data_IF_266543564126
#
_entry.id   IF_266543564126
#
_cell.length_a   1.000
_cell.length_b   1.000
_cell.length_c   1.000
_cell.angle_alpha   90.00
_cell.angle_beta   90.00
_cell.angle_gamma   90.00
#
_symmetry.space_group_name_H-M   'P 1'
#
loop_
_entity.id
_entity.type
_entity.pdbx_description
1 polymer ?
#
# COMPACT_ATOMS: atom_id res chain seq x y z
N UNK A 1 25.98 -14.98 3.97
CA UNK A 1 25.47 -13.67 3.56
C UNK A 1 24.21 -13.95 3.18
N UNK A 2 23.69 -13.08 3.72
CA UNK A 2 21.84 -12.52 4.39
C UNK A 2 21.71 -13.07 2.66
N UNK A 3 20.95 -14.15 2.26
CA UNK A 3 20.11 -14.27 1.36
C UNK A 3 18.94 -13.60 1.30
N UNK A 4 19.14 -11.83 1.47
CA UNK A 4 17.81 -11.25 1.66
C UNK A 4 16.88 -10.85 0.58
N UNK A 5 15.85 -11.65 0.61
CA UNK A 5 15.10 -11.74 -0.14
C UNK A 5 14.28 -10.49 -1.36
N UNK A 6 14.69 -10.52 -2.50
CA UNK A 6 14.43 -9.40 -3.18
C UNK A 6 13.12 -8.70 -3.00
N UNK A 7 12.23 -7.20 -2.67
CA UNK A 7 11.25 -7.04 -2.84
C UNK A 7 10.71 -7.60 -4.57
N UNK A 8 11.94 -7.68 -5.28
CA UNK A 8 10.72 -8.39 -6.33
C UNK A 8 9.85 -10.04 -6.66
N UNK A 9 11.03 -10.66 -5.84
CA UNK A 9 10.33 -12.32 -5.79
C UNK A 9 9.09 -12.17 -5.41
N UNK A 10 8.14 -10.94 -4.67
CA UNK A 10 6.72 -10.83 -4.52
C UNK A 10 5.91 -11.23 -5.72
N UNK A 11 4.79 -11.50 -5.40
CA UNK A 11 3.48 -11.63 -6.35
C UNK A 11 2.18 -11.35 -5.35
N UNK A 12 1.94 -10.00 -4.90
CA UNK A 12 0.65 -9.76 -4.33
C UNK A 12 -0.51 -9.89 -4.98
N UNK A 13 -1.50 -10.33 -4.80
CA UNK A 13 -3.41 -10.12 -5.03
C UNK A 13 -3.58 -9.03 -5.24
N UNK A 14 -4.05 -8.56 -6.54
CA UNK A 14 -4.34 -7.16 -6.19
C UNK A 14 -5.80 -7.52 -5.93
N UNK A 15 -6.90 -5.83 -5.72
CA UNK A 15 -8.70 -6.65 -5.89
C UNK A 15 -9.19 -7.14 -5.98
N UNK A 16 -8.75 -7.36 -7.50
CA UNK A 16 -9.51 -8.60 -7.99
C UNK A 16 -9.08 -9.95 -7.87
N UNK A 17 -7.86 -10.37 -7.18
CA UNK A 17 -7.37 -11.99 -6.59
C UNK A 17 -6.57 -12.15 -7.95
N UNK A 18 -5.57 -11.26 -9.07
CA UNK A 18 -5.12 -11.74 -9.51
C UNK A 18 -3.39 -11.06 -9.04
N UNK A 19 -2.61 -12.28 -9.32
CA UNK A 19 -1.12 -11.38 -9.16
C UNK A 19 -0.92 -10.49 -10.10
N UNK A 20 0.03 -9.66 -8.96
CA UNK A 20 0.79 -8.50 -9.42
C UNK A 20 2.31 -8.45 -9.33
N UNK A 21 3.36 -9.14 -10.15
CA UNK A 21 4.24 -9.14 -9.68
C UNK A 21 4.97 -7.93 -9.55
N UNK A 22 5.79 -8.00 -8.37
CA UNK A 22 6.64 -6.43 -7.66
C UNK A 22 7.70 -6.29 -9.24
N UNK A 23 8.08 -7.13 -9.63
CA UNK A 23 9.38 -6.98 -10.74
C UNK A 23 8.68 -6.46 -11.53
N UNK A 24 7.34 -6.39 -12.22
CA UNK A 24 7.26 -5.27 -13.11
C UNK A 24 7.25 -3.69 -12.91
N UNK A 25 7.88 -3.45 -11.40
CA UNK A 25 8.13 -2.17 -10.88
C UNK A 25 9.96 -2.34 -10.78
N UNK A 26 10.62 -3.03 -11.39
CA UNK A 26 12.34 -2.88 -11.59
C UNK A 26 12.77 -1.35 -11.84
N UNK A 27 13.25 -0.81 -11.32
CA UNK A 27 13.98 0.68 -12.33
C UNK A 27 13.28 1.69 -11.60
N UNK A 28 12.12 1.87 -10.53
CA UNK A 28 11.26 2.74 -10.34
C UNK A 28 11.62 2.33 -8.64
N UNK A 29 11.47 3.88 -8.04
CA UNK A 29 11.23 4.38 -6.12
C UNK A 29 9.89 3.71 -5.96
N UNK A 30 9.68 2.72 -5.21
CA UNK A 30 8.51 2.37 -4.37
C UNK A 30 8.99 2.92 -2.83
N UNK A 31 7.60 3.45 -3.05
CA UNK A 31 6.48 3.56 -1.67
C UNK A 31 5.91 2.74 -1.42
N UNK A 32 6.02 1.84 -0.37
CA UNK A 32 4.85 0.54 0.26
C UNK A 32 4.44 1.39 1.62
N UNK A 33 2.55 1.32 1.09
CA UNK A 33 1.89 2.01 2.27
C UNK A 33 1.16 0.83 2.43
N UNK A 34 1.43 0.61 4.27
CA UNK A 34 -0.18 -0.01 4.60
C UNK A 34 -1.18 0.46 4.93
N UNK A 35 -2.68 0.57 4.22
CA UNK A 35 -3.44 1.30 4.38
C UNK A 35 -4.88 0.96 5.14
N UNK A 36 -5.33 2.08 5.85
CA UNK A 36 -6.90 1.61 6.33
C UNK A 36 -7.77 2.79 6.45
N UNK A 37 -8.89 2.62 5.19
CA UNK A 37 -9.77 3.61 5.16
C UNK A 37 -10.55 4.22 6.42
N UNK A 38 -10.49 3.62 7.66
CA UNK A 38 -12.15 3.91 9.06
C UNK A 38 -10.94 4.32 9.86
N UNK A 39 -9.83 4.39 9.96
CA UNK A 39 -9.23 4.90 10.78
C UNK A 39 -8.92 6.54 10.81
N UNK A 40 -8.54 7.12 11.91
CA UNK A 40 -8.56 8.56 11.95
C UNK A 40 -7.09 9.24 11.07
N UNK A 41 -6.70 8.48 10.31
CA UNK A 41 -5.73 8.38 8.92
C UNK A 41 -6.11 8.80 7.91
N UNK A 42 -6.98 8.93 7.43
CA UNK A 42 -7.75 9.36 6.25
C UNK A 42 -6.95 10.67 5.72
N UNK A 43 -6.59 11.16 5.99
CA UNK A 43 -6.15 12.55 5.96
C UNK A 43 -4.98 12.36 5.18
N UNK A 44 -3.97 11.05 5.54
CA UNK A 44 -2.60 11.14 4.84
C UNK A 44 -3.17 10.75 3.52
N UNK A 45 -3.96 10.76 2.89
CA UNK A 45 -4.26 10.18 1.97
C UNK A 45 -4.21 11.38 0.37
N UNK A 46 -4.62 12.59 1.36
CA UNK A 46 -4.62 13.86 0.62
C UNK A 46 -2.74 14.35 0.30
N UNK A 47 -1.75 13.68 1.15
CA UNK A 47 -0.49 14.23 1.29
C UNK A 47 0.24 13.08 0.57
N UNK A 48 -0.26 11.46 0.51
CA UNK A 48 0.24 10.87 -0.31
C UNK A 48 0.12 11.16 -1.47
N UNK A 49 -1.21 11.97 -1.99
CA UNK A 49 -1.95 12.42 -3.93
C UNK A 49 -0.54 13.26 -3.90
N UNK A 50 -0.58 14.11 -2.98
CA UNK A 50 0.40 15.48 -3.52
C UNK A 50 2.01 15.05 -3.30
N UNK A 51 2.30 13.98 -2.68
CA UNK A 51 3.27 13.73 -2.58
C UNK A 51 3.93 13.09 -4.16
N UNK A 52 2.89 12.22 -4.66
CA UNK A 52 2.47 11.28 -5.94
C UNK A 52 2.87 12.72 -7.19
N UNK A 53 1.66 13.43 -7.18
CA UNK A 53 2.19 14.30 -8.03
C UNK A 53 3.48 15.50 -8.14
N UNK A 54 3.94 15.63 -6.85
CA UNK A 54 4.99 16.48 -6.98
C UNK A 54 5.99 15.74 -7.60
N UNK A 55 6.28 14.24 -7.01
CA UNK A 55 7.43 13.54 -7.68
C UNK A 55 7.23 13.57 -8.61
N UNK A 56 5.88 13.06 -9.23
CA UNK A 56 5.42 12.46 -10.97
C UNK A 56 6.14 13.63 -11.70
N UNK A 57 5.76 14.80 -11.17
CA UNK A 57 6.05 16.45 -12.19
C UNK A 57 7.53 16.31 -11.99
N UNK A 58 8.31 16.41 -11.51
CA UNK A 58 9.55 16.42 -11.12
C UNK A 58 10.26 15.13 -11.97
N UNK A 59 9.99 13.85 -11.84
CA UNK A 59 10.73 12.51 -12.39
C UNK A 59 9.90 12.02 -12.99
N UNK A 60 8.59 11.82 -13.71
CA UNK A 60 7.83 11.03 -14.62
C UNK A 60 6.93 10.10 -13.93
N UNK A 61 7.74 8.67 -14.66
CA UNK A 61 6.88 7.74 -14.20
C UNK A 61 7.93 6.69 -13.05
N UNK A 62 8.41 7.31 -12.73
CA UNK A 62 9.85 6.75 -12.09
C UNK A 62 9.67 6.16 -10.68
N UNK A 63 8.39 7.25 -10.03
CA UNK A 63 8.04 6.40 -8.21
C UNK A 63 6.68 6.70 -8.85
N UNK A 64 6.37 5.06 -7.90
CA UNK A 64 4.95 4.93 -7.78
C UNK A 64 4.84 4.05 -5.81
N UNK A 65 3.23 4.48 -5.89
CA UNK A 65 2.89 4.20 -4.37
C UNK A 65 2.11 2.95 -4.57
N UNK A 66 2.43 1.97 -3.19
CA UNK A 66 1.94 0.69 -3.57
C UNK A 66 0.95 0.88 -2.00
N UNK A 67 -0.17 0.88 -2.18
CA UNK A 67 -1.43 0.57 -1.45
C UNK A 67 -1.83 -0.63 -0.71
N UNK A 68 -1.10 -1.11 0.28
CA UNK A 68 -1.77 -2.64 1.05
C UNK A 68 -2.88 -2.32 2.32
N UNK A 69 -3.95 -2.68 2.00
CA UNK A 69 -4.80 -2.74 2.92
C UNK A 69 -4.09 -4.00 3.93
N UNK A 70 -4.36 -3.07 4.91
CA UNK A 70 -4.86 -4.23 6.50
C UNK A 70 -5.67 -4.41 7.39
N UNK A 71 -6.49 -5.48 7.17
CA UNK A 71 -7.09 -6.01 8.01
C UNK A 71 -6.92 -6.49 9.26
N UNK A 72 -7.09 -5.66 10.37
CA UNK A 72 -6.58 -6.43 11.57
C UNK A 72 -8.10 -7.56 12.37
N UNK A 73 -8.70 -7.87 11.97
CA UNK A 73 -10.27 -8.13 12.42
C UNK A 73 -9.96 -9.50 12.55
N UNK A 74 -9.19 -10.41 12.61
CA UNK A 74 -9.27 -11.83 12.64
C UNK A 74 -9.33 -12.37 14.46
N UNK A 75 -9.21 -11.74 15.23
CA UNK A 75 -8.67 -11.76 16.63
C UNK A 75 -9.12 -10.95 17.95
N UNK A 76 -10.52 -10.37 17.71
CA UNK A 76 -11.20 -9.90 19.06
C UNK A 76 -12.49 -9.95 18.75
N UNK A 77 -13.33 -10.36 19.95
CA UNK A 77 -14.73 -10.73 20.31
C UNK A 77 -15.26 -9.58 21.02
N UNK A 78 -16.52 -9.02 20.32
CA UNK A 78 -17.16 -8.65 21.08
C UNK A 78 -16.62 -7.07 20.58
N UNK A 79 -17.20 -6.35 19.67
CA UNK A 79 -18.55 -5.47 20.16
C UNK A 79 -17.68 -3.96 20.60
N UNK A 80 -16.82 -3.18 19.97
CA UNK A 80 -16.84 -1.63 20.53
C UNK A 80 -17.26 -0.88 19.32
N UNK A 81 -18.33 -0.04 19.41
CA UNK A 81 -18.53 0.97 18.03
C UNK A 81 -17.14 2.07 17.93
N UNK A 82 -16.88 1.71 17.46
CA UNK A 82 -15.39 3.25 16.70
C UNK A 82 -14.66 2.11 15.75
N UNK A 83 -14.35 1.30 15.51
CA UNK A 83 -13.07 0.75 14.77
C UNK A 83 -13.36 0.17 13.07
N UNK A 84 -12.91 0.72 12.20
CA UNK A 84 -12.23 0.45 10.82
C UNK A 84 -13.25 0.46 9.85
N UNK A 85 -13.93 -0.13 9.39
CA UNK A 85 -15.16 -0.66 8.67
C UNK A 85 -14.59 -0.60 6.99
N UNK A 86 -14.73 -1.25 6.26
CA UNK A 86 -14.70 -0.49 4.67
C UNK A 86 -16.12 -0.62 3.71
N UNK A 87 -16.51 0.08 3.04
CA UNK A 87 -17.70 -0.15 2.48
C UNK A 87 -16.78 0.00 0.88
#
# INVERSE_FOLDING_TARGET
MSSAASIYEFEPLNKKGEPTPLSDYKGKVLLIVNTASKCGFTPQFEGLEKLYKDVKEKHGDDFVILGFPYQLWSFLPHHEKGRCKWR
#
